data_IF_139298790992
#
_entry.id   IF_139298790992
#
_cell.length_a   1.000
_cell.length_b   1.000
_cell.length_c   1.000
_cell.angle_alpha   90.00
_cell.angle_beta   90.00
_cell.angle_gamma   90.00
#
_symmetry.space_group_name_H-M   'P 1'
#
loop_
_entity.id
_entity.type
_entity.pdbx_description
1 polymer ?
#
# COMPACT_ATOMS: atom_id res chain seq x y z
N UNK A 1 23.62 15.80 18.97
CA UNK A 1 22.56 15.87 17.69
C UNK A 1 21.88 14.11 18.11
N UNK A 2 21.04 14.35 18.65
CA UNK A 2 20.48 12.57 18.74
C UNK A 2 20.07 12.04 17.44
N UNK A 3 20.38 11.00 17.26
CA UNK A 3 20.67 10.55 15.65
C UNK A 3 18.82 10.61 15.38
N UNK A 4 18.59 10.91 14.00
CA UNK A 4 16.70 11.24 13.94
C UNK A 4 16.46 9.47 13.12
N UNK A 5 15.51 8.94 14.02
CA UNK A 5 14.84 8.19 13.78
C UNK A 5 13.55 8.19 12.95
N UNK A 6 13.64 7.63 11.64
CA UNK A 6 12.62 7.62 11.07
C UNK A 6 11.46 6.43 10.43
N UNK A 7 10.67 6.56 10.44
CA UNK A 7 9.77 5.39 10.15
C UNK A 7 8.63 5.65 9.45
N UNK A 8 9.12 5.57 7.58
CA UNK A 8 8.27 5.91 6.73
C UNK A 8 6.21 4.81 6.82
N UNK A 9 5.94 5.34 6.89
CA UNK A 9 4.08 4.89 6.58
C UNK A 9 3.73 5.08 5.07
N UNK A 10 3.58 4.13 4.45
CA UNK A 10 2.78 4.13 3.03
C UNK A 10 1.07 3.69 3.11
N UNK A 11 0.34 4.76 2.80
CA UNK A 11 -0.58 4.32 2.84
C UNK A 11 -1.97 4.97 1.66
N UNK A 12 -2.58 4.37 1.07
CA UNK A 12 -3.15 4.66 -0.51
C UNK A 12 -3.98 5.90 -0.20
N UNK A 13 -4.41 6.70 0.75
CA UNK A 13 -4.91 8.03 0.39
C UNK A 13 -4.88 8.61 1.85
N UNK A 14 -5.45 10.06 2.24
CA UNK A 14 -5.45 10.93 2.68
C UNK A 14 -6.70 10.68 3.84
N UNK A 15 -7.29 9.90 3.85
CA UNK A 15 -8.63 9.35 4.35
C UNK A 15 -7.51 8.21 5.42
N UNK A 16 -6.59 7.40 5.12
CA UNK A 16 -6.08 6.03 6.00
C UNK A 16 -5.35 6.91 6.72
N UNK A 17 -4.46 8.23 6.06
CA UNK A 17 -3.35 9.14 7.34
C UNK A 17 -4.61 9.55 8.37
N UNK A 18 -5.73 10.20 7.92
CA UNK A 18 -6.29 11.03 8.73
C UNK A 18 -6.85 9.96 10.39
N UNK A 19 -7.51 8.48 9.65
CA UNK A 19 -7.65 7.98 10.83
C UNK A 19 -6.41 6.97 11.32
N UNK A 20 -5.49 6.87 10.71
CA UNK A 20 -4.34 6.00 11.43
C UNK A 20 -3.51 7.14 12.07
N UNK A 21 -3.05 8.36 11.54
CA UNK A 21 -2.12 9.05 11.77
C UNK A 21 -1.34 9.68 12.73
N UNK A 22 -2.51 10.12 13.87
CA UNK A 22 -2.65 10.54 15.22
C UNK A 22 -1.89 8.95 16.22
N UNK A 23 -2.57 7.95 15.90
CA UNK A 23 -2.14 6.97 16.51
C UNK A 23 -0.73 6.58 16.47
N UNK A 24 0.09 6.16 15.07
CA UNK A 24 0.94 5.71 14.94
C UNK A 24 2.22 7.03 15.28
N UNK A 25 1.83 8.01 15.45
CA UNK A 25 2.69 9.14 16.08
C UNK A 25 2.72 9.04 17.50
N UNK A 26 1.44 8.62 17.92
CA UNK A 26 1.23 8.77 19.36
C UNK A 26 2.34 7.11 19.84
N UNK A 27 1.78 6.48 19.21
CA UNK A 27 2.37 4.98 19.34
C UNK A 27 4.16 4.64 19.65
N UNK A 28 4.70 5.99 18.00
CA UNK A 28 5.89 5.87 18.20
C UNK A 28 6.42 7.59 18.70
N UNK A 29 6.36 8.09 19.49
CA UNK A 29 6.34 9.10 20.07
C UNK A 29 7.89 9.35 20.35
N UNK A 30 8.85 8.35 20.13
CA UNK A 30 10.47 8.61 20.20
C UNK A 30 10.91 9.11 18.89
N UNK A 31 9.84 8.60 17.86
CA UNK A 31 10.83 8.13 16.47
C UNK A 31 9.91 9.66 15.27
N UNK A 32 10.01 9.69 14.47
CA UNK A 32 9.73 11.02 13.30
C UNK A 32 9.31 10.03 12.50
N UNK A 33 7.89 9.95 12.66
CA UNK A 33 6.69 8.98 12.18
C UNK A 33 6.61 10.03 10.41
N UNK A 34 6.59 9.72 9.16
CA UNK A 34 6.20 9.83 7.95
C UNK A 34 5.41 9.78 7.02
N UNK A 35 4.74 10.13 6.69
CA UNK A 35 3.59 9.27 5.71
C UNK A 35 3.60 9.43 3.97
N UNK A 36 4.08 8.62 3.44
CA UNK A 36 3.72 8.41 2.12
C UNK A 36 2.45 7.99 1.48
N UNK A 37 1.59 9.21 1.74
CA UNK A 37 0.24 9.28 0.60
C UNK A 37 0.22 9.23 -0.71
N UNK A 38 -0.31 7.66 -1.28
CA UNK A 38 0.36 7.27 -3.15
C UNK A 38 -0.82 8.09 -3.52
N UNK A 39 -1.84 8.96 -3.34
CA UNK A 39 -3.26 8.48 -3.59
C UNK A 39 -3.53 7.90 -4.51
N UNK A 40 -3.73 6.55 -4.35
CA UNK A 40 -4.22 5.28 -5.31
C UNK A 40 -3.59 4.07 -4.67
N UNK A 41 -3.52 3.19 -5.75
CA UNK A 41 -3.92 1.92 -5.08
C UNK A 41 -2.24 1.27 -5.83
N UNK A 42 -1.09 1.13 -4.84
CA UNK A 42 0.15 1.19 -5.93
C UNK A 42 0.28 -0.30 -6.22
N UNK A 43 -0.45 -1.37 -5.30
CA UNK A 43 -0.57 -2.69 -5.53
C UNK A 43 -1.32 -3.32 -6.61
N UNK A 44 -2.58 -2.57 -6.76
CA UNK A 44 -3.71 -2.88 -8.24
C UNK A 44 -3.26 -1.99 -9.02
N UNK A 45 -2.26 -1.17 -9.38
CA UNK A 45 -1.99 0.06 -11.05
C UNK A 45 -1.07 -0.93 -12.04
N UNK A 46 -2.06 -0.83 -13.15
CA UNK A 46 -1.37 -1.63 -13.88
C UNK A 46 0.41 -2.11 -14.13
N UNK A 47 0.90 -0.31 -13.88
CA UNK A 47 2.13 -0.27 -14.37
C UNK A 47 3.18 -0.31 -13.10
N UNK A 48 2.77 -1.10 -12.00
CA UNK A 48 3.58 -1.79 -11.17
C UNK A 48 3.40 -3.27 -11.12
N UNK A 49 4.89 -3.81 -11.65
CA UNK A 49 4.52 -5.30 -11.84
C UNK A 49 5.74 -5.98 -10.35
N UNK A 50 5.86 -6.59 -10.32
CA UNK A 50 6.33 -8.02 -9.00
C UNK A 50 8.32 -7.05 -9.48
N UNK A 51 8.49 -7.07 -10.50
CA UNK A 51 9.98 -6.76 -10.56
C UNK A 51 10.28 -5.16 -10.62
N UNK A 52 9.52 -4.48 -10.43
CA UNK A 52 9.58 -2.63 -10.00
C UNK A 52 8.83 -2.55 -8.88
N UNK A 53 8.05 -3.15 -8.24
CA UNK A 53 7.33 -2.62 -7.02
C UNK A 53 8.22 -1.95 -5.99
N UNK A 54 9.49 -3.25 -5.95
CA UNK A 54 10.47 -2.48 -4.74
C UNK A 54 11.29 -1.13 -5.15
N UNK A 55 11.75 -1.09 -6.59
CA UNK A 55 12.10 0.28 -7.16
C UNK A 55 11.25 1.65 -6.86
N UNK A 56 9.64 1.43 -7.09
CA UNK A 56 8.53 2.23 -6.67
C UNK A 56 8.46 2.61 -5.24
N UNK A 57 8.61 1.75 -4.54
CA UNK A 57 8.50 2.14 -3.36
C UNK A 57 9.59 2.52 -2.54
N UNK A 58 10.94 2.36 -2.86
CA UNK A 58 11.98 3.09 -3.00
C UNK A 58 12.52 4.78 -3.06
N UNK A 59 11.58 4.86 -4.26
CA UNK A 59 11.21 6.18 -4.66
C UNK A 59 10.21 7.11 -3.89
N UNK A 60 9.03 6.53 -3.75
CA UNK A 60 8.43 6.74 -2.29
C UNK A 60 8.97 7.60 -1.21
N UNK A 61 10.24 6.52 -0.53
CA UNK A 61 11.02 7.14 0.51
C UNK A 61 12.28 7.70 0.19
N UNK A 62 12.68 7.78 -0.83
CA UNK A 62 13.35 8.45 -1.49
C UNK A 62 13.10 10.01 -1.58
N UNK A 63 11.06 10.35 -1.67
CA UNK A 63 10.90 11.23 -1.90
C UNK A 63 10.36 11.90 -0.63
N UNK A 64 10.05 11.22 0.59
CA UNK A 64 9.92 11.59 2.00
C UNK A 64 11.49 12.38 2.14
N UNK A 65 13.10 11.19 2.02
CA UNK A 65 14.26 11.70 2.66
C UNK A 65 14.47 12.95 1.87
N UNK A 66 14.57 13.02 0.33
CA UNK A 66 14.65 14.21 0.01
C UNK A 66 13.96 15.40 0.48
N UNK A 67 12.67 15.36 0.63
CA UNK A 67 11.71 16.55 1.22
C UNK A 67 12.00 16.99 2.48
N UNK A 68 12.36 15.64 3.56
CA UNK A 68 12.81 16.43 4.70
C UNK A 68 13.99 16.13 5.54
N UNK A 69 15.25 16.16 4.39
CA UNK A 69 16.72 16.43 4.07
C UNK A 69 16.95 15.07 5.05
N UNK A 70 16.74 13.82 5.02
CA UNK A 70 17.14 12.59 5.60
C UNK A 70 18.05 12.11 5.30
N UNK A 71 19.02 11.50 6.02
CA UNK A 71 20.35 10.32 5.25
C UNK A 71 19.18 8.36 5.07
N UNK A 72 20.00 7.72 4.22
CA UNK A 72 19.26 6.95 4.32
C UNK A 72 19.36 5.90 5.89
N UNK A 73 20.56 6.38 6.56
CA UNK A 73 20.62 5.44 7.76
C UNK A 73 19.87 6.02 9.18
N UNK A 74 18.78 6.97 8.60
CA UNK A 74 18.03 7.62 9.78
C UNK A 74 16.44 6.86 9.11
N UNK A 75 16.09 5.98 8.09
CA UNK A 75 15.25 5.05 8.39
C UNK A 75 15.41 3.87 8.70
N UNK A 76 14.37 4.01 9.80
CA UNK A 76 14.83 2.19 10.61
C UNK A 76 13.58 1.34 10.30
N UNK A 77 12.61 1.82 9.70
CA UNK A 77 11.09 0.87 9.43
C UNK A 77 10.52 1.51 8.41
N UNK A 78 9.81 0.88 7.39
CA UNK A 78 8.94 1.07 6.56
C UNK A 78 8.13 0.01 7.14
N UNK A 79 6.56 0.97 7.19
CA UNK A 79 5.04 -0.12 7.28
C UNK A 79 4.27 0.22 6.29
N UNK A 80 3.68 -0.45 5.55
CA UNK A 80 2.84 -0.61 4.42
C UNK A 80 1.95 -0.67 4.57
N UNK A 81 0.56 -0.13 4.75
CA UNK A 81 -0.69 -0.12 5.28
C UNK A 81 -1.04 -0.42 4.21
N UNK A 82 -1.57 -1.53 3.54
CA UNK A 82 -2.39 -2.15 2.26
C UNK A 82 -3.90 -2.75 2.53
N UNK A 83 -4.85 -2.90 2.02
CA UNK A 83 -5.56 -3.90 1.72
C UNK A 83 -5.45 -5.11 1.42
N UNK A 84 -6.22 -5.71 1.81
CA UNK A 84 -6.38 -7.07 0.61
C UNK A 84 -7.89 -7.07 0.35
N UNK A 85 -8.44 -6.35 -0.42
CA UNK A 85 -9.78 -6.16 -1.29
C UNK A 85 -9.78 -7.22 -2.53
N UNK A 86 -10.72 -8.15 -2.36
CA UNK A 86 -10.99 -9.08 -3.87
C UNK A 86 -9.65 -9.79 -3.64
N UNK A 87 -8.64 -10.05 -3.09
CA UNK A 87 -7.36 -10.65 -3.32
C UNK A 87 -7.51 -11.91 -2.15
N UNK A 88 -6.58 -12.82 -2.78
CA UNK A 88 -6.40 -14.25 -1.88
C UNK A 88 -7.88 -14.51 -1.71
N UNK A 89 -8.47 -14.51 -3.07
CA UNK A 89 -9.83 -15.69 -2.96
C UNK A 89 -9.79 -16.19 -3.89
N UNK A 90 -11.06 -17.20 -4.16
CA UNK A 90 -10.92 -17.82 -5.73
C UNK A 90 -12.78 -18.10 -6.28
N UNK A 91 -13.20 -17.90 -7.52
CA UNK A 91 -14.42 -18.28 -7.67
C UNK A 91 -15.51 -17.08 -6.86
N UNK A 92 -15.04 -15.96 -6.51
CA UNK A 92 -15.69 -15.30 -5.92
C UNK A 92 -16.11 -13.71 -6.69
N UNK A 93 -15.73 -13.59 -7.86
CA UNK A 93 -16.13 -12.65 -8.74
C UNK A 93 -17.70 -12.84 -9.29
N UNK A 94 -18.74 -12.42 -9.78
CA UNK A 94 -19.77 -12.69 -10.23
C UNK A 94 -20.35 -11.78 -11.18
N UNK A 95 -20.68 -11.55 -12.42
CA UNK A 95 -21.11 -10.91 -13.16
C UNK A 95 -22.68 -9.89 -12.83
N UNK A 96 -22.41 -8.56 -12.18
CA UNK A 96 -23.67 -8.00 -12.31
C UNK A 96 -23.74 -6.26 -13.38
N UNK A 97 -24.73 -5.74 -13.45
CA UNK A 97 -24.87 -4.59 -14.05
C UNK A 97 -24.84 -3.48 -12.87
N UNK A 98 -23.72 -3.52 -12.45
CA UNK A 98 -23.07 -2.55 -11.47
C UNK A 98 -21.98 -1.29 -11.70
N UNK A 99 -22.13 0.05 -11.44
CA UNK A 99 -21.24 0.60 -12.11
C UNK A 99 -19.39 0.31 -11.69
N UNK A 100 -19.49 0.37 -10.32
CA UNK A 100 -18.39 0.13 -9.72
C UNK A 100 -18.38 -1.61 -8.43
N UNK A 101 -17.59 -1.56 -8.74
CA UNK A 101 -16.82 -3.08 -8.08
C UNK A 101 -18.12 -3.34 -6.67
N UNK A 102 -19.02 -4.21 -6.06
CA UNK A 102 -19.60 -3.85 -4.69
C UNK A 102 -19.20 -5.61 -4.32
N UNK A 103 -18.70 -5.36 -2.55
CA UNK A 103 -17.89 -6.12 -2.39
C UNK A 103 -18.93 -6.90 -0.75
N UNK A 104 -19.26 -7.85 -1.02
CA UNK A 104 -20.03 -8.79 0.04
C UNK A 104 -19.24 -9.54 0.73
N UNK A 105 -19.74 -10.27 1.99
CA UNK A 105 -19.19 -11.28 2.80
C UNK A 105 -18.50 -12.61 2.16
N UNK A 106 -19.09 -12.82 0.99
CA UNK A 106 -19.20 -14.22 0.23
C UNK A 106 -18.56 -13.91 -0.87
N UNK A 107 -18.76 -13.08 -1.95
CA UNK A 107 -18.52 -12.42 -3.08
C UNK A 107 -18.50 -11.08 -3.20
N UNK A 108 -18.22 -10.86 -5.06
CA UNK A 108 -17.85 -9.32 -5.21
C UNK A 108 -18.88 -9.65 -6.55
N UNK A 109 -19.84 -8.55 -6.78
CA UNK A 109 -20.23 -7.89 -7.96
C UNK A 109 -19.85 -7.17 -8.92
N UNK A 110 -19.29 -7.30 -10.52
CA UNK A 110 -18.93 -6.62 -11.16
C UNK A 110 -19.23 -6.74 -12.81
N UNK A 111 -19.53 -5.74 -13.26
CA UNK A 111 -20.03 -5.81 -15.19
C UNK A 111 -18.63 -6.10 -16.01
N UNK A 112 -17.34 -6.98 -15.53
CA UNK A 112 -16.37 -7.00 -16.06
C UNK A 112 -15.36 -8.06 -15.19
N UNK A 113 -15.97 -9.52 -14.84
CA UNK A 113 -15.46 -10.32 -14.23
C UNK A 113 -13.93 -10.79 -14.51
N UNK A 114 -14.00 -10.84 -15.87
CA UNK A 114 -12.11 -11.56 -16.18
C UNK A 114 -11.01 -9.88 -15.97
N UNK A 115 -11.96 -8.89 -15.89
CA UNK A 115 -11.29 -7.53 -15.92
C UNK A 115 -10.45 -7.47 -14.45
N UNK A 116 -11.88 -7.70 -13.33
CA UNK A 116 -11.27 -7.64 -11.99
C UNK A 116 -10.53 -8.49 -11.36
N UNK A 117 -11.04 -10.48 -11.91
CA UNK A 117 -10.19 -11.18 -11.77
C UNK A 117 -8.72 -11.08 -12.05
N UNK A 118 -8.45 -10.80 -13.04
CA UNK A 118 -6.88 -9.99 -13.22
C UNK A 118 -6.40 -9.02 -12.35
N UNK A 119 -7.13 -8.33 -12.26
CA UNK A 119 -6.72 -7.31 -11.19
C UNK A 119 -6.46 -7.46 -9.66
N UNK A 120 -7.64 -8.50 -9.40
CA UNK A 120 -6.88 -9.31 -8.31
C UNK A 120 -5.88 -9.70 -8.23
N UNK A 121 -5.91 -10.90 -9.26
CA UNK A 121 -4.49 -11.72 -9.47
C UNK A 121 -3.08 -10.30 -8.93
N UNK A 122 -3.16 -9.53 -9.83
CA UNK A 122 -1.96 -8.62 -10.02
C UNK A 122 -1.89 -8.15 -8.57
N UNK A 123 -3.04 -7.51 -8.00
CA UNK A 123 -2.40 -7.38 -6.60
C UNK A 123 -2.36 -8.31 -5.75
N UNK A 124 -2.78 -9.06 -5.76
CA UNK A 124 -1.91 -10.53 -4.79
C UNK A 124 -0.77 -10.51 -5.25
N UNK A 125 0.01 -10.69 -6.34
CA UNK A 125 1.14 -10.74 -6.94
C UNK A 125 2.44 -10.11 -6.37
N UNK A 126 1.64 -8.99 -6.41
CA UNK A 126 2.02 -7.57 -5.72
C UNK A 126 2.80 -7.44 -4.42
N UNK A 127 1.23 -7.84 -3.65
CA UNK A 127 1.30 -8.01 -2.13
C UNK A 127 2.32 -8.89 -1.96
N UNK A 128 2.59 -9.97 -2.28
CA UNK A 128 2.97 -11.60 -2.01
C UNK A 128 4.82 -10.94 -2.25
N UNK A 129 4.77 -10.59 -3.60
CA UNK A 129 6.28 -9.99 -3.70
C UNK A 129 6.36 -8.90 -2.35
N UNK A 130 5.88 -7.96 -2.25
CA UNK A 130 6.09 -7.21 -1.34
C UNK A 130 6.69 -7.50 0.41
N UNK A 131 5.36 -9.12 0.99
CA UNK A 131 5.34 -9.60 1.90
C UNK A 131 6.96 -10.55 1.90
N UNK A 132 7.26 -10.87 0.81
CA UNK A 132 8.34 -12.00 0.85
C UNK A 132 9.79 -11.38 0.63
N UNK A 133 9.14 -10.03 0.60
CA UNK A 133 10.55 -9.28 0.65
C UNK A 133 11.41 -9.36 1.78
N UNK A 134 12.58 -9.54 2.41
CA UNK A 134 13.82 -9.27 3.99
C UNK A 134 14.15 -8.12 3.26
N UNK A 135 13.91 -7.45 4.02
CA UNK A 135 14.92 -6.02 4.65
C UNK A 135 16.46 -5.87 4.93
#
# INVERSE_FOLDING_TARGET
MSEKKVIVVIVEGPSDENAIGGILKEYFSTDEVQFAVVHGDITSNEFTTVDNVIRKIDELIDGIRTKYGYRWDDFIKVIHIADTDGVFTKGCVMEAEVAEIRYYEDHMEGAAVEAIEHRNKHKSEILFKLYSTDM
#
